data_IF_077892492173
#
_entry.id   IF_077892492173
#
_cell.length_a   1.000
_cell.length_b   1.000
_cell.length_c   1.000
_cell.angle_alpha   90.00
_cell.angle_beta   90.00
_cell.angle_gamma   90.00
#
_symmetry.space_group_name_H-M   'P 1'
#
loop_
_entity.id
_entity.type
_entity.pdbx_description
1 polymer ?
#
# COMPACT_ATOMS: atom_id res chain seq x y z
N UNK A 1 19.08 33.39 10.03
CA UNK A 1 19.16 32.00 9.57
C UNK A 1 17.08 31.11 9.59
N UNK A 2 16.88 31.53 8.79
CA UNK A 2 15.06 31.31 8.85
C UNK A 2 14.99 29.43 8.55
N UNK A 3 15.35 28.69 9.50
CA UNK A 3 14.45 27.56 9.12
C UNK A 3 13.37 27.31 8.42
N UNK A 4 13.49 27.19 7.30
CA UNK A 4 12.29 26.80 6.26
C UNK A 4 11.39 25.98 6.93
N UNK A 5 10.27 25.66 7.53
CA UNK A 5 9.54 24.99 8.28
C UNK A 5 9.11 24.64 6.68
N UNK A 6 8.78 23.08 6.65
CA UNK A 6 7.97 22.06 5.55
C UNK A 6 7.35 22.64 5.04
N UNK A 7 6.92 23.10 3.70
CA UNK A 7 5.87 23.61 3.15
C UNK A 7 5.09 22.80 3.15
N UNK A 8 3.35 23.30 3.44
CA UNK A 8 2.21 22.82 4.09
C UNK A 8 2.09 21.53 3.05
N UNK A 9 2.32 21.96 1.85
CA UNK A 9 2.09 20.93 0.41
C UNK A 9 2.81 19.96 0.45
N UNK A 10 4.54 19.96 1.14
CA UNK A 10 5.19 18.86 1.00
C UNK A 10 4.54 17.97 2.28
N UNK A 11 4.06 18.43 3.77
CA UNK A 11 3.98 17.88 4.65
C UNK A 11 2.50 17.23 4.01
N UNK A 12 1.22 17.77 3.38
CA UNK A 12 0.12 16.95 2.50
C UNK A 12 0.64 15.68 1.91
N UNK A 13 1.66 16.02 1.26
CA UNK A 13 2.26 14.78 0.36
C UNK A 13 2.91 13.37 0.88
N UNK A 14 3.60 13.93 1.80
CA UNK A 14 4.35 13.03 2.88
C UNK A 14 2.94 12.15 3.82
N UNK A 15 2.11 13.23 3.98
CA UNK A 15 0.90 11.95 5.00
C UNK A 15 0.28 10.97 3.70
N UNK A 16 -0.07 11.59 2.89
CA UNK A 16 -1.08 10.77 1.73
C UNK A 16 0.04 9.52 1.21
N UNK A 17 1.27 9.99 1.29
CA UNK A 17 2.21 8.43 0.66
C UNK A 17 2.80 7.60 2.01
N UNK A 18 2.66 8.21 2.89
CA UNK A 18 2.54 7.10 4.89
C UNK A 18 1.05 6.59 4.52
N UNK A 19 0.19 7.02 4.59
CA UNK A 19 -1.35 6.56 4.34
C UNK A 19 -1.22 4.82 3.90
N UNK A 20 -0.77 6.07 2.11
CA UNK A 20 -0.80 4.60 1.29
C UNK A 20 0.10 3.56 1.63
N UNK A 21 1.33 3.58 1.66
CA UNK A 21 2.43 2.84 2.08
C UNK A 21 1.51 2.20 3.82
N UNK A 22 0.80 2.37 4.37
CA UNK A 22 0.04 1.77 5.20
C UNK A 22 -0.80 0.71 5.06
N UNK A 23 -1.52 1.07 3.70
CA UNK A 23 -2.81 0.44 3.43
C UNK A 23 -1.69 -0.65 2.49
N UNK A 24 -1.00 -0.19 1.58
CA UNK A 24 -0.32 -1.39 0.98
C UNK A 24 0.54 -2.84 1.93
N UNK A 25 0.90 -2.02 3.28
CA UNK A 25 1.90 -2.65 3.86
C UNK A 25 0.54 -3.71 4.84
N UNK A 26 -1.05 -3.57 5.15
CA UNK A 26 -1.67 -4.40 5.40
C UNK A 26 -2.57 -5.07 4.65
N UNK A 27 -2.42 -4.95 3.18
CA UNK A 27 -2.59 -5.98 2.30
C UNK A 27 -1.55 -7.27 2.35
N UNK A 28 -0.31 -6.51 2.31
CA UNK A 28 0.86 -8.31 2.92
C UNK A 28 0.85 -8.76 3.98
N UNK A 29 0.54 -8.36 5.02
CA UNK A 29 0.33 -8.97 6.39
C UNK A 29 -0.82 -9.43 6.17
N UNK A 30 -1.69 -9.29 5.96
CA UNK A 30 -3.19 -10.40 5.56
C UNK A 30 -2.76 -11.87 4.93
N UNK A 31 -1.91 -11.22 3.55
CA UNK A 31 -1.42 -12.28 2.91
C UNK A 31 -0.22 -13.24 2.93
N UNK A 32 0.64 -12.07 4.03
CA UNK A 32 1.90 -13.15 4.45
C UNK A 32 0.89 -14.23 5.68
N UNK A 33 0.07 -13.86 6.43
CA UNK A 33 0.02 -15.05 6.93
C UNK A 33 -0.35 -16.38 6.72
N UNK A 34 -0.95 -16.17 5.06
CA UNK A 34 -1.64 -17.10 4.71
C UNK A 34 -0.46 -18.01 3.85
N UNK A 35 0.68 -17.30 3.60
CA UNK A 35 2.04 -17.75 2.84
C UNK A 35 2.80 -18.68 3.92
N UNK A 36 2.98 -18.32 5.54
CA UNK A 36 3.54 -19.08 6.57
C UNK A 36 2.84 -20.06 7.34
N UNK A 37 1.03 -20.22 6.53
CA UNK A 37 0.36 -21.57 7.57
C UNK A 37 0.18 -22.38 6.58
N UNK A 38 0.38 -22.12 5.17
CA UNK A 38 -0.01 -23.14 4.16
C UNK A 38 1.36 -23.73 3.45
N UNK A 39 1.64 -24.75 3.37
CA UNK A 39 2.19 -25.88 2.60
C UNK A 39 2.85 -25.16 1.46
N UNK A 40 4.40 -24.65 1.39
CA UNK A 40 4.76 -25.16 -0.30
C UNK A 40 4.42 -24.26 -1.49
N UNK A 41 3.33 -24.82 -1.69
CA UNK A 41 2.91 -24.70 -3.32
C UNK A 41 1.75 -23.13 -3.26
N UNK A 42 1.71 -22.42 -2.36
CA UNK A 42 0.26 -21.55 -2.45
C UNK A 42 1.54 -20.25 -2.61
N UNK A 43 2.40 -19.94 -2.59
CA UNK A 43 3.29 -19.11 -2.21
C UNK A 43 3.14 -17.75 -3.80
N UNK A 44 3.22 -18.09 -4.75
CA UNK A 44 3.46 -17.78 -5.96
C UNK A 44 1.34 -17.06 -5.99
N UNK A 45 0.83 -17.81 -5.63
CA UNK A 45 -0.92 -17.53 -5.94
C UNK A 45 -1.37 -16.71 -4.69
N UNK A 46 -0.30 -16.61 -3.65
CA UNK A 46 -0.75 -15.52 -2.77
C UNK A 46 -0.11 -14.19 -3.16
N UNK A 47 0.98 -14.40 -3.57
CA UNK A 47 1.84 -13.33 -4.29
C UNK A 47 0.85 -12.25 -5.29
N UNK A 48 0.22 -13.32 -6.16
CA UNK A 48 -0.55 -13.16 -7.07
C UNK A 48 -1.93 -12.01 -6.55
N UNK A 49 -2.24 -12.63 -5.54
CA UNK A 49 -3.62 -12.17 -4.82
C UNK A 49 -3.25 -10.83 -4.40
N UNK A 50 -2.05 -10.62 -3.67
CA UNK A 50 -1.31 -9.34 -2.82
C UNK A 50 -1.36 -8.24 -4.84
N UNK A 51 -0.59 -8.79 -5.60
CA UNK A 51 -0.41 -7.75 -6.47
C UNK A 51 -1.90 -7.35 -7.03
N UNK A 52 -3.26 -8.10 -7.33
CA UNK A 52 -4.01 -8.29 -8.01
C UNK A 52 -5.10 -6.65 -6.79
N UNK A 53 -4.77 -7.22 -5.28
CA UNK A 53 -5.48 -6.59 -4.47
C UNK A 53 -5.26 -4.95 -4.66
N UNK A 54 -3.63 -4.46 -4.69
CA UNK A 54 -3.05 -3.57 -4.84
C UNK A 54 -3.57 -2.71 -6.22
N UNK A 55 -3.04 -3.66 -7.21
CA UNK A 55 -4.05 -3.28 -8.68
C UNK A 55 -5.17 -2.44 -8.21
N UNK A 56 -6.33 -3.29 -8.02
CA UNK A 56 -8.00 -2.93 -7.74
C UNK A 56 -7.62 -1.43 -6.71
N UNK A 57 -7.09 -1.44 -5.76
CA UNK A 57 -7.19 -0.64 -5.12
C UNK A 57 -6.46 1.00 -5.95
N UNK A 58 -5.56 0.64 -6.41
CA UNK A 58 -4.97 1.83 -7.45
C UNK A 58 -6.04 2.40 -8.61
N UNK A 59 -6.80 1.28 -8.74
CA UNK A 59 -7.53 1.80 -10.05
C UNK A 59 -9.21 2.48 -9.31
N UNK A 60 -9.75 1.78 -8.49
CA UNK A 60 -10.08 2.98 -7.49
C UNK A 60 -9.93 3.76 -6.96
N UNK A 61 -8.56 4.35 -6.58
CA UNK A 61 -8.65 5.47 -5.95
C UNK A 61 -8.30 6.50 -7.29
N UNK A 62 -7.99 6.13 -8.32
CA UNK A 62 -7.92 6.79 -9.26
C UNK A 62 -9.19 6.66 -10.44
N UNK A 63 -9.96 6.36 -10.27
CA UNK A 63 -11.66 6.26 -10.82
C UNK A 63 -12.52 7.10 -9.80
N UNK A 64 -11.98 7.39 -8.75
CA UNK A 64 -12.76 8.51 -7.51
C UNK A 64 -12.04 9.73 -7.28
N UNK A 65 -10.86 10.20 -8.34
CA UNK A 65 -10.42 11.04 -8.69
C UNK A 65 -11.02 11.55 -9.97
N UNK A 66 -12.27 13.60 -9.53
CA UNK A 66 -12.80 14.25 -10.02
C UNK A 66 -12.15 14.82 -11.82
#
# INVERSE_FOLDING_TARGET
MSETAPDSTERIRAQAAAEERAAILQIIERYARQLFHGHGAGGAQVLQQIIDEIGRRDEAETAQQP
#
